data_IF_992708158608
#
_entry.id   IF_992708158608
#
_cell.length_a   1.000
_cell.length_b   1.000
_cell.length_c   1.000
_cell.angle_alpha   90.00
_cell.angle_beta   90.00
_cell.angle_gamma   90.00
#
_symmetry.space_group_name_H-M   'P 1'
#
loop_
_entity.id
_entity.type
_entity.pdbx_description
1 polymer ?
#
# COMPACT_ATOMS: atom_id res chain seq x y z
N UNK A 1 4.38 15.67 11.53
CA UNK A 1 4.97 15.12 10.24
C UNK A 1 4.90 13.98 9.65
N UNK A 2 4.42 14.28 8.32
CA UNK A 2 4.39 13.56 7.31
C UNK A 2 5.36 12.67 6.21
N UNK A 3 5.68 11.99 6.44
CA UNK A 3 6.30 11.21 4.66
C UNK A 3 5.93 10.76 3.87
N UNK A 4 5.78 11.71 2.37
CA UNK A 4 5.39 11.18 1.64
C UNK A 4 6.44 10.12 0.84
N UNK A 5 7.66 10.76 0.66
CA UNK A 5 9.12 9.82 0.44
C UNK A 5 9.30 8.66 1.35
N UNK A 6 9.60 7.76 0.99
CA UNK A 6 9.82 6.72 2.02
C UNK A 6 10.80 6.58 3.19
N UNK A 7 11.79 7.26 3.11
CA UNK A 7 13.35 7.22 3.79
C UNK A 7 13.50 8.45 5.16
N UNK A 8 12.57 9.65 4.36
CA UNK A 8 12.68 10.94 5.47
C UNK A 8 12.28 10.72 6.07
N UNK A 9 11.26 9.96 6.53
CA UNK A 9 10.31 9.62 8.07
C UNK A 9 10.48 8.59 8.88
N UNK A 10 10.81 7.39 8.56
CA UNK A 10 10.96 6.12 8.98
C UNK A 10 12.40 5.32 9.33
N UNK A 11 12.24 6.37 10.35
CA UNK A 11 13.91 5.60 11.03
C UNK A 11 13.70 6.36 12.79
N UNK A 12 14.23 5.04 13.00
CA UNK A 12 14.41 5.54 15.04
C UNK A 12 14.77 6.83 15.07
N UNK A 13 15.70 7.33 14.93
CA UNK A 13 16.01 9.03 15.11
C UNK A 13 14.84 9.88 15.07
N UNK A 14 13.90 9.80 13.55
CA UNK A 14 12.99 10.59 13.43
C UNK A 14 11.43 10.04 14.42
N UNK A 15 11.60 8.67 15.05
CA UNK A 15 10.42 8.47 15.79
C UNK A 15 10.75 9.25 16.82
N UNK A 16 11.89 8.75 17.66
CA UNK A 16 12.57 9.19 18.85
C UNK A 16 12.00 11.09 18.81
N UNK A 17 12.64 12.13 18.07
CA UNK A 17 12.50 13.11 17.21
C UNK A 17 11.29 13.71 17.76
N UNK A 18 10.11 12.66 17.22
CA UNK A 18 8.73 13.14 17.14
C UNK A 18 8.48 13.16 18.51
N UNK A 19 8.73 12.23 19.30
CA UNK A 19 8.30 12.16 20.49
C UNK A 19 8.63 13.05 21.48
N UNK A 20 10.39 13.79 21.60
CA UNK A 20 10.65 14.36 22.26
C UNK A 20 10.42 16.02 21.78
N UNK A 21 9.71 16.24 20.60
CA UNK A 21 9.02 17.35 19.85
C UNK A 21 7.81 17.09 20.33
N UNK A 22 6.93 16.71 21.22
CA UNK A 22 5.44 15.87 21.56
C UNK A 22 4.92 16.45 19.92
N UNK A 23 5.15 16.04 18.81
CA UNK A 23 4.54 15.80 17.82
C UNK A 23 4.47 14.43 17.03
N UNK A 24 3.03 14.52 16.15
CA UNK A 24 2.80 12.98 15.33
C UNK A 24 3.28 12.82 14.44
N UNK A 25 3.91 11.38 14.11
CA UNK A 25 4.56 12.02 12.57
C UNK A 25 3.96 10.30 12.08
N UNK A 26 3.54 10.39 10.30
CA UNK A 26 3.19 9.12 10.11
C UNK A 26 3.12 8.92 8.44
N UNK A 27 3.29 7.89 7.68
CA UNK A 27 4.12 8.23 6.38
C UNK A 27 3.52 6.76 6.34
N UNK A 28 3.85 5.66 4.84
CA UNK A 28 4.87 6.03 4.25
C UNK A 28 4.21 5.91 2.76
N UNK A 29 4.27 7.03 1.45
CA UNK A 29 3.84 6.56 0.12
C UNK A 29 2.39 6.88 0.17
N UNK A 30 1.85 7.61 -0.04
CA UNK A 30 0.20 7.87 -0.83
C UNK A 30 -0.74 6.56 -1.10
N UNK A 31 -1.68 5.62 -0.59
CA UNK A 31 -2.13 4.94 -1.01
C UNK A 31 -3.32 5.40 -1.70
N UNK A 32 -2.79 5.56 -3.20
CA UNK A 32 -3.92 5.71 -4.71
C UNK A 32 -3.47 4.11 -5.54
N UNK A 33 -4.25 4.52 -6.51
CA UNK A 33 -3.98 3.05 -7.54
C UNK A 33 -4.16 1.88 -7.34
N UNK A 34 -3.02 1.24 -7.45
CA UNK A 34 -2.91 -0.51 -7.80
C UNK A 34 -2.99 -0.61 -6.31
N UNK A 35 -1.87 -0.34 -5.18
CA UNK A 35 -2.17 -1.01 -3.63
C UNK A 35 -3.41 -0.46 -3.20
N UNK A 36 -4.26 0.35 -3.34
CA UNK A 36 -5.48 0.31 -3.04
C UNK A 36 -6.17 -1.01 -3.37
N UNK A 37 -6.02 -0.96 -4.45
CA UNK A 37 -7.24 -2.44 -4.99
C UNK A 37 -6.53 -3.51 -4.50
N UNK A 38 -5.07 -4.07 -4.59
CA UNK A 38 -4.66 -4.66 -2.95
C UNK A 38 -5.41 -4.97 -1.69
N UNK A 39 -5.48 -3.91 -1.27
CA UNK A 39 -6.03 -3.67 -0.14
C UNK A 39 -7.21 -3.79 0.28
N UNK A 40 -8.15 -3.79 -0.77
CA UNK A 40 -9.49 -4.20 -1.20
C UNK A 40 -9.78 -5.37 -1.10
N UNK A 41 -8.99 -5.76 -2.23
CA UNK A 41 -9.41 -7.18 -2.91
C UNK A 41 -9.10 -8.65 -1.78
N UNK A 42 -7.43 -8.01 -1.44
CA UNK A 42 -7.36 -9.52 -0.45
C UNK A 42 -7.35 -9.61 0.78
N UNK A 43 -8.40 -8.80 1.06
CA UNK A 43 -9.65 -8.85 2.65
C UNK A 43 -10.44 -9.86 1.82
N UNK A 44 -11.23 -9.39 1.02
CA UNK A 44 -12.29 -10.33 0.21
C UNK A 44 -11.89 -11.34 0.18
N UNK A 45 -10.77 -11.70 -0.54
CA UNK A 45 -10.52 -12.86 -0.68
C UNK A 45 -10.35 -14.03 0.31
N UNK A 46 -9.74 -13.56 1.51
CA UNK A 46 -9.71 -13.89 2.80
C UNK A 46 -10.50 -14.15 3.52
N UNK A 47 -11.59 -13.34 3.65
CA UNK A 47 -13.23 -13.75 4.19
C UNK A 47 -13.84 -14.43 3.34
N UNK A 48 -13.55 -14.85 2.50
CA UNK A 48 -14.53 -15.55 1.59
C UNK A 48 -13.63 -17.02 1.53
N UNK A 49 -13.08 -17.34 2.05
CA UNK A 49 -11.73 -17.96 2.09
C UNK A 49 -11.12 -18.69 0.50
N UNK A 50 -10.98 -17.95 -0.02
CA UNK A 50 -11.05 -17.93 -1.82
C UNK A 50 -9.19 -17.80 -1.69
N UNK A 51 -8.56 -19.27 -2.17
CA UNK A 51 -7.50 -19.45 -2.46
C UNK A 51 -6.34 -18.47 -3.86
N UNK A 52 -5.29 -17.97 -3.51
CA UNK A 52 -4.87 -17.35 -4.63
C UNK A 52 -3.94 -18.25 -5.60
N UNK A 53 -3.53 -18.34 -6.48
CA UNK A 53 -2.05 -18.84 -7.50
C UNK A 53 -1.56 -17.91 -7.67
N UNK A 54 -1.83 -17.12 -8.62
CA UNK A 54 -0.98 -15.62 -8.37
C UNK A 54 -1.81 -14.17 -8.49
N UNK A 55 -0.66 -13.35 -8.58
CA UNK A 55 -1.36 -12.03 -8.68
C UNK A 55 0.10 -11.43 -9.64
N UNK A 56 -0.77 -11.08 -10.79
CA UNK A 56 0.36 -10.41 -11.71
C UNK A 56 -0.11 -8.65 -11.76
N UNK A 57 1.28 -7.83 -11.72
CA UNK A 57 0.49 -6.52 -11.50
C UNK A 57 1.24 -6.25 -12.37
N UNK A 58 0.60 -5.06 -13.36
CA UNK A 58 2.09 -3.90 -13.91
C UNK A 58 0.53 -2.56 -14.36
N UNK A 59 2.05 -1.97 -14.37
CA UNK A 59 1.51 0.04 -14.54
C UNK A 59 2.55 0.14 -15.80
N UNK A 60 1.65 1.48 -16.97
CA UNK A 60 2.31 1.62 -17.55
C UNK A 60 1.94 3.48 -17.10
N UNK A 61 3.06 4.32 -17.00
CA UNK A 61 3.31 5.53 -16.59
C UNK A 61 4.28 6.39 -17.54
N UNK A 62 3.67 7.88 -17.86
CA UNK A 62 4.42 8.52 -18.77
C UNK A 62 5.48 9.69 -17.86
N UNK A 63 5.37 9.72 -16.91
CA UNK A 63 6.20 10.93 -15.89
C UNK A 63 7.35 10.58 -15.56
N UNK A 64 7.77 11.24 -14.35
CA UNK A 64 9.45 11.27 -14.16
C UNK A 64 9.18 10.04 -13.55
N UNK A 65 8.27 9.72 -13.01
CA UNK A 65 8.15 8.77 -11.54
C UNK A 65 8.56 7.47 -12.50
N UNK A 66 7.82 6.93 -13.34
CA UNK A 66 8.18 6.06 -14.28
C UNK A 66 9.33 5.99 -14.86
N UNK A 67 10.15 7.15 -15.64
CA UNK A 67 10.94 7.22 -16.26
C UNK A 67 12.05 6.55 -14.88
N UNK A 68 11.65 6.91 -13.83
CA UNK A 68 13.35 6.59 -12.83
C UNK A 68 12.51 5.43 -12.52
N UNK A 69 12.00 4.66 -12.37
CA UNK A 69 11.03 3.32 -12.07
C UNK A 69 11.50 2.22 -13.40
N UNK A 70 11.41 2.34 -14.18
CA UNK A 70 11.43 1.49 -15.52
C UNK A 70 13.16 1.15 -15.08
N UNK A 71 14.33 1.48 -14.57
CA UNK A 71 15.02 1.19 -14.12
C UNK A 71 15.29 -0.03 -13.19
N UNK A 72 15.92 -1.09 -13.59
CA UNK A 72 15.09 -2.59 -12.50
C UNK A 72 16.09 -2.12 -11.28
N UNK A 73 17.21 -1.43 -11.23
CA UNK A 73 17.60 -1.19 -9.92
C UNK A 73 16.88 -0.36 -9.06
N UNK A 74 16.35 1.03 -9.24
CA UNK A 74 15.66 1.94 -8.94
C UNK A 74 14.33 1.09 -8.64
N UNK A 75 13.88 -0.10 -9.11
CA UNK A 75 12.47 -0.56 -8.79
C UNK A 75 12.26 -1.29 -7.79
N UNK A 76 13.69 -2.02 -7.53
CA UNK A 76 13.42 -3.02 -6.39
C UNK A 76 13.12 -2.64 -4.95
N UNK A 77 13.39 -1.63 -4.14
CA UNK A 77 12.73 -0.97 -3.76
C UNK A 77 11.41 -0.90 -3.39
N UNK A 78 10.58 -0.64 -4.48
CA UNK A 78 9.32 -0.37 -4.93
C UNK A 78 8.66 -1.56 -4.86
N UNK A 79 9.45 -2.70 -5.46
CA UNK A 79 8.82 -3.91 -5.72
C UNK A 79 8.66 -5.11 -4.49
N UNK A 80 9.76 -4.55 -3.29
CA UNK A 80 9.44 -5.51 -2.46
C UNK A 80 8.22 -5.10 -1.81
N UNK A 81 8.18 -3.56 -1.47
CA UNK A 81 7.14 -2.92 -0.51
C UNK A 81 5.78 -3.18 -1.35
N UNK A 82 6.07 -3.71 -2.90
CA UNK A 82 4.46 -4.17 -3.39
C UNK A 82 3.91 -5.10 -3.24
N UNK A 83 4.74 -5.94 -3.25
CA UNK A 83 5.44 -7.69 -2.92
C UNK A 83 4.65 -8.06 -1.54
N UNK A 84 4.83 -7.52 -0.56
CA UNK A 84 4.77 -7.62 1.22
C UNK A 84 3.41 -7.00 1.80
N UNK A 85 2.53 -6.41 1.18
CA UNK A 85 1.39 -5.96 0.79
C UNK A 85 0.12 -7.43 1.60
N UNK A 86 0.65 -7.83 0.11
CA UNK A 86 -0.37 -9.27 0.13
C UNK A 86 -0.30 -9.82 1.37
N UNK A 87 1.43 -10.49 1.36
CA UNK A 87 1.53 -11.35 2.26
C UNK A 87 0.92 -11.09 3.76
N UNK A 88 1.32 -10.11 4.45
CA UNK A 88 0.41 -9.34 5.88
C UNK A 88 -1.17 -9.86 5.58
N UNK A 89 -1.74 -9.25 4.66
CA UNK A 89 -3.03 -10.01 4.64
C UNK A 89 -3.61 -11.16 4.14
N UNK A 90 -2.52 -12.18 3.70
CA UNK A 90 -3.31 -13.48 3.58
C UNK A 90 -2.72 -14.03 4.87
N UNK A 91 -1.49 -14.45 5.52
CA UNK A 91 -0.94 -14.25 6.47
C UNK A 91 -0.63 -15.67 6.24
N UNK A 92 0.08 -16.35 4.89
CA UNK A 92 0.54 -17.27 4.49
C UNK A 92 0.47 -18.49 5.22
N UNK A 93 1.66 -18.26 6.40
CA UNK A 93 1.65 -19.34 7.64
C UNK A 93 0.61 -19.80 8.09
N UNK A 94 -0.20 -19.14 7.99
CA UNK A 94 -1.70 -19.82 8.54
C UNK A 94 -2.59 -20.37 8.04
N UNK A 95 -2.62 -20.18 7.02
CA UNK A 95 -3.42 -20.50 5.32
C UNK A 95 -2.53 -21.00 4.40
N UNK A 96 -1.73 -22.01 4.81
CA UNK A 96 -0.27 -22.34 3.65
C UNK A 96 -1.04 -23.19 2.20
N UNK A 97 -2.42 -23.64 2.40
CA UNK A 97 -3.50 -24.14 1.64
C UNK A 97 -3.79 -23.29 0.42
N UNK A 98 -3.92 -21.99 0.61
CA UNK A 98 -4.86 -21.06 0.48
C UNK A 98 -3.70 -20.39 -0.39
N UNK A 99 -2.59 -19.46 0.15
CA UNK A 99 -1.59 -18.78 -0.15
C UNK A 99 -0.67 -18.91 -0.11
N UNK A 100 0.13 -20.28 0.31
CA UNK A 100 1.23 -20.51 0.68
C UNK A 100 2.49 -20.43 -0.94
N UNK A 101 1.90 -20.76 -2.00
CA UNK A 101 2.29 -20.73 -2.94
C UNK A 101 1.82 -19.17 -3.94
N UNK A 102 1.57 -18.59 -3.44
CA UNK A 102 1.40 -17.36 -4.52
C UNK A 102 2.49 -16.91 -5.42
N UNK A 103 2.14 -16.78 -6.88
CA UNK A 103 2.99 -16.37 -7.74
C UNK A 103 2.72 -14.75 -7.65
N UNK A 104 3.73 -14.06 -7.20
CA UNK A 104 3.18 -12.33 -6.91
C UNK A 104 4.11 -12.03 -7.74
N UNK A 105 3.77 -11.05 -8.78
CA UNK A 105 4.87 -10.10 -9.73
C UNK A 105 4.39 -9.09 -10.20
N UNK A 106 5.44 -7.70 -9.88
CA UNK A 106 4.95 -6.36 -10.05
C UNK A 106 5.78 -5.51 -11.40
N UNK A 107 5.51 -5.52 -12.18
CA UNK A 107 6.25 -4.77 -12.93
C UNK A 107 5.67 -3.06 -13.13
N UNK A 108 6.61 -2.09 -13.71
CA UNK A 108 6.13 -0.75 -14.39
C UNK A 108 6.83 -0.69 -15.41
N UNK A 109 6.41 -0.05 -16.38
CA UNK A 109 6.72 0.31 -17.88
C UNK A 109 6.70 2.13 -17.92
N UNK A 110 7.43 2.66 -18.87
CA UNK A 110 7.75 3.71 -19.24
C UNK A 110 7.36 4.06 -20.47
N UNK A 111 6.17 4.69 -20.41
CA UNK A 111 5.27 5.12 -21.83
C UNK A 111 5.07 6.22 -21.71
N UNK A 112 5.88 6.90 -22.24
CA UNK A 112 6.04 8.79 -22.14
C UNK A 112 4.73 9.60 -22.62
N UNK A 113 4.09 8.65 -24.01
CA UNK A 113 2.69 9.18 -24.49
C UNK A 113 1.70 9.37 -23.36
N UNK A 114 1.43 8.33 -22.05
CA UNK A 114 0.56 8.47 -21.07
C UNK A 114 0.42 9.65 -20.21
N UNK A 115 1.63 10.71 -20.29
CA UNK A 115 2.29 11.74 -19.51
C UNK A 115 1.60 11.36 -17.97
N UNK A 116 1.36 12.22 -17.44
CA UNK A 116 0.48 12.19 -15.84
C UNK A 116 -0.39 11.12 -15.42
N UNK A 117 -1.11 10.54 -16.61
CA UNK A 117 -1.72 9.19 -16.92
C UNK A 117 -1.09 7.97 -16.04
N UNK A 118 -1.86 7.20 -15.07
CA UNK A 118 -1.29 5.76 -15.06
C UNK A 118 -2.23 4.76 -15.16
N UNK A 119 -2.36 4.19 -15.97
CA UNK A 119 -2.62 2.44 -16.14
C UNK A 119 -2.30 1.32 -15.71
N UNK A 120 -2.76 0.90 -14.93
CA UNK A 120 -2.53 -0.27 -14.08
C UNK A 120 -3.56 -1.69 -14.42
N UNK A 121 -2.85 -2.32 -14.65
CA UNK A 121 -3.70 -3.86 -15.34
C UNK A 121 -3.05 -4.86 -13.87
N UNK A 122 -4.20 -5.56 -13.57
CA UNK A 122 -4.27 -6.60 -12.41
C UNK A 122 -4.48 -8.11 -13.20
N UNK A 123 -3.93 -9.41 -13.16
CA UNK A 123 -4.33 -10.19 -13.90
C UNK A 123 -4.33 -11.26 -12.33
N UNK A 124 -5.65 -11.68 -11.79
CA UNK A 124 -5.64 -12.47 -10.07
C UNK A 124 -5.95 -13.73 -10.96
N UNK A 125 -5.39 -14.93 -10.52
CA UNK A 125 -5.60 -16.38 -10.67
C UNK A 125 -6.30 -16.69 -9.15
N UNK A 126 -7.43 -17.14 -8.97
CA UNK A 126 -7.97 -17.06 -7.75
C UNK A 126 -8.70 -18.80 -7.70
N UNK A 127 -9.01 -19.22 -6.93
CA UNK A 127 -9.56 -20.42 -7.08
C UNK A 127 -10.60 -20.85 -5.80
N UNK A 128 -11.51 -21.63 -5.48
CA UNK A 128 -12.66 -21.79 -4.70
C UNK A 128 -12.57 -22.83 -4.22
N UNK A 129 -14.18 -23.37 -4.23
CA UNK A 129 -14.01 -24.56 -3.90
C UNK A 129 -14.00 -25.65 -4.68
N UNK A 130 -13.48 -26.98 -4.25
CA UNK A 130 -12.41 -28.09 -4.73
C UNK A 130 -11.46 -28.02 -5.84
N UNK A 131 -11.07 -26.38 -5.88
CA UNK A 131 -9.77 -26.12 -6.58
C UNK A 131 -10.66 -25.55 -7.47
N UNK A 132 -11.45 -24.93 -7.93
CA UNK A 132 -12.11 -24.53 -9.39
C UNK A 132 -11.92 -23.25 -9.50
N UNK A 133 -11.20 -23.37 -10.67
CA UNK A 133 -10.32 -21.69 -10.95
C UNK A 133 -11.11 -20.72 -11.57
N UNK A 134 -10.66 -19.53 -11.15
CA UNK A 134 -11.41 -18.27 -11.43
C UNK A 134 -10.30 -17.17 -11.74
N UNK A 135 -10.55 -16.22 -12.36
CA UNK A 135 -10.23 -14.93 -12.72
C UNK A 135 -10.28 -13.78 -12.67
N UNK A 136 -9.81 -13.00 -11.92
CA UNK A 136 -10.04 -11.79 -12.01
C UNK A 136 -9.39 -10.51 -12.37
N UNK A 137 -9.70 -9.94 -13.74
CA UNK A 137 -9.03 -8.60 -14.41
C UNK A 137 -9.14 -7.24 -13.69
N UNK A 138 -8.89 -6.80 -13.29
CA UNK A 138 -8.52 -5.22 -12.78
C UNK A 138 -7.56 -4.59 -14.19
N UNK A 139 -8.72 -3.03 -14.43
CA UNK A 139 -8.08 -2.05 -15.52
C UNK A 139 -8.34 -1.01 -14.54
N UNK A 140 -7.15 -0.34 -14.41
CA UNK A 140 -7.27 0.94 -13.15
C UNK A 140 -6.51 1.87 -13.87
N UNK A 141 -7.17 3.28 -14.84
CA UNK A 141 -6.69 4.10 -15.20
C UNK A 141 -6.95 5.83 -14.22
N UNK A 142 -5.83 5.84 -13.74
CA UNK A 142 -6.43 7.02 -12.83
C UNK A 142 -4.81 8.18 -13.61
N UNK A 143 -4.91 9.81 -12.41
CA UNK A 143 -4.36 10.24 -12.78
C UNK A 143 -3.19 10.88 -10.97
N UNK A 144 -2.23 9.65 -10.66
CA UNK A 144 -1.53 9.68 -9.52
C UNK A 144 -1.70 11.45 -8.47
N UNK A 145 -1.05 12.45 -9.33
CA UNK A 145 -1.37 13.73 -8.50
C UNK A 145 -2.40 13.84 -8.37
N UNK A 146 -3.57 13.72 -9.16
CA UNK A 146 -5.44 14.02 -8.47
C UNK A 146 -5.66 13.19 -7.47
N UNK A 147 -5.21 12.20 -7.40
CA UNK A 147 -5.67 11.14 -6.32
C UNK A 147 -4.87 11.72 -5.15
N UNK A 148 -3.33 12.31 -5.07
CA UNK A 148 -2.43 11.99 -3.72
C UNK A 148 -3.25 13.31 -3.38
N UNK A 149 -3.77 14.37 -4.39
CA UNK A 149 -3.85 15.45 -3.32
C UNK A 149 -4.83 15.52 -2.82
N UNK A 150 -6.51 15.22 -2.45
CA UNK A 150 -7.38 14.72 -1.78
C UNK A 150 -6.65 13.94 -0.47
N UNK A 151 -5.50 13.12 -0.54
CA UNK A 151 -5.21 11.92 0.75
C UNK A 151 -3.97 13.01 1.41
N UNK A 152 -3.18 14.02 0.83
CA UNK A 152 -2.51 14.66 1.43
C UNK A 152 -3.15 16.05 1.87
N UNK A 153 -4.21 16.32 1.80
CA UNK A 153 -5.18 17.54 2.44
C UNK A 153 -5.68 16.69 3.27
N UNK A 154 -6.67 15.69 3.53
CA UNK A 154 -6.91 14.56 4.57
C UNK A 154 -5.52 14.65 6.00
N UNK A 155 -4.75 13.91 5.42
CA UNK A 155 -3.06 13.99 6.68
C UNK A 155 -2.69 15.15 7.45
N UNK A 156 -2.88 16.18 6.72
CA UNK A 156 -2.73 17.59 7.48
C UNK A 156 -3.64 17.99 8.48
N UNK A 157 -4.93 17.78 8.02
CA UNK A 157 -6.59 17.60 8.73
C UNK A 157 -6.01 17.29 9.85
N UNK A 158 -5.71 15.52 9.45
CA UNK A 158 -5.88 14.64 10.28
C UNK A 158 -4.59 14.72 11.48
N UNK A 159 -3.42 15.12 11.01
CA UNK A 159 -2.28 15.60 11.77
C UNK A 159 -2.64 16.34 12.81
N UNK A 160 -3.10 17.59 12.13
CA UNK A 160 -3.30 19.15 13.03
C UNK A 160 -4.41 18.55 14.45
N UNK A 161 -5.16 17.77 13.91
CA UNK A 161 -6.30 17.08 14.88
C UNK A 161 -5.61 16.24 16.39
N UNK A 162 -4.56 15.42 15.63
CA UNK A 162 -3.62 14.72 16.40
C UNK A 162 -2.93 15.54 17.19
N UNK A 163 -2.26 16.82 16.60
CA UNK A 163 -1.11 17.37 17.49
C UNK A 163 -2.68 18.10 18.44
N UNK A 164 -3.79 18.33 18.06
CA UNK A 164 -4.52 19.35 19.74
C UNK A 164 -4.57 18.55 20.28
N UNK A 165 -4.70 17.45 19.69
CA UNK A 165 -5.44 16.04 21.13
C UNK A 165 -4.30 15.56 21.47
N UNK A 166 -2.61 15.98 21.90
CA UNK A 166 -1.42 15.66 22.65
C UNK A 166 -1.17 14.48 21.71
N UNK A 167 -2.04 14.11 20.65
CA UNK A 167 -0.74 12.75 20.52
C UNK A 167 0.60 13.10 19.54
N UNK A 168 1.51 12.66 20.32
CA UNK A 168 2.80 11.94 19.84
C UNK A 168 3.49 11.02 19.18
N UNK A 169 4.38 10.77 18.29
CA UNK A 169 4.94 9.72 17.87
C UNK A 169 4.77 9.04 16.76
N UNK A 170 4.56 7.80 16.08
CA UNK A 170 3.77 7.31 14.56
C UNK A 170 2.57 7.03 15.26
N UNK A 171 1.71 7.65 14.49
CA UNK A 171 -0.17 8.09 13.91
C UNK A 171 -0.10 6.52 13.04
N UNK A 172 -0.48 5.34 13.45
CA UNK A 172 -0.79 4.19 13.08
C UNK A 172 -1.88 4.07 12.99
N UNK A 173 -3.10 4.85 12.90
CA UNK A 173 -4.54 4.86 12.88
C UNK A 173 -4.46 6.05 11.49
N UNK A 174 -3.38 6.74 10.88
CA UNK A 174 -3.02 6.91 9.28
C UNK A 174 -2.84 6.11 8.37
N UNK A 175 -2.40 4.51 9.28
CA UNK A 175 -1.71 3.40 7.63
C UNK A 175 -3.01 3.91 6.75
N UNK A 176 -4.74 4.11 7.08
CA UNK A 176 -5.61 4.01 5.97
C UNK A 176 -4.93 4.61 4.65
N UNK A 177 -4.20 5.68 5.25
CA UNK A 177 -3.73 6.30 3.70
C UNK A 177 -2.30 6.25 3.26
N UNK A 178 -1.52 5.16 3.84
CA UNK A 178 -0.49 5.46 3.39
C UNK A 178 -0.17 3.62 2.57
N UNK A 179 0.27 3.16 1.49
CA UNK A 179 1.22 2.18 1.06
C UNK A 179 1.98 1.58 1.84
N UNK A 180 2.70 1.80 2.30
CA UNK A 180 4.00 1.12 3.42
C UNK A 180 3.57 1.95 4.72
N UNK A 181 2.73 1.51 5.51
CA UNK A 181 2.22 2.24 6.91
C UNK A 181 3.83 1.96 8.00
N UNK A 182 3.92 3.56 8.36
CA UNK A 182 4.86 3.31 9.60
C UNK A 182 4.23 2.57 10.69
N UNK A 183 4.72 1.82 11.26
CA UNK A 183 4.49 0.97 12.60
C UNK A 183 5.78 0.63 13.20
N UNK A 184 5.54 0.63 14.58
CA UNK A 184 6.51 -0.25 16.01
C UNK A 184 7.25 -1.59 15.11
N UNK A 185 8.41 -1.75 16.40
CA UNK A 185 8.98 -3.26 15.85
C UNK A 185 8.00 -3.78 16.30
N UNK A 186 7.28 -4.00 17.30
CA UNK A 186 6.93 -5.17 17.79
C UNK A 186 5.43 -5.23 17.02
N UNK A 187 5.32 -5.19 15.98
CA UNK A 187 4.18 -5.27 15.60
C UNK A 187 4.08 -5.08 13.94
N UNK A 188 3.58 -5.62 13.41
CA UNK A 188 3.35 -5.87 11.95
C UNK A 188 2.57 -4.69 11.05
N UNK A 189 2.64 -4.40 10.07
CA UNK A 189 1.71 -3.37 9.35
C UNK A 189 0.67 -3.53 9.17
N UNK A 190 -0.63 -3.03 9.11
CA UNK A 190 -1.93 -3.12 9.12
C UNK A 190 -2.50 -2.66 7.76
N UNK A 191 -2.92 -3.43 7.11
CA UNK A 191 -2.71 -3.45 5.35
C UNK A 191 -4.10 -4.01 4.88
N UNK A 192 -5.17 -4.53 5.38
CA UNK A 192 -6.56 -4.67 5.47
C UNK A 192 -7.12 -3.78 5.58
N UNK A 193 -7.58 -2.75 4.61
CA UNK A 193 -8.28 -1.33 4.20
C UNK A 193 -9.63 -1.47 5.11
N UNK A 194 -10.15 -2.28 5.68
CA UNK A 194 -11.52 -2.43 6.26
C UNK A 194 -11.50 -2.26 7.94
N UNK A 195 -9.80 -3.02 8.35
CA UNK A 195 -9.30 -2.45 9.73
C UNK A 195 -8.94 -1.38 9.85
N UNK A 196 -8.01 -0.79 8.93
CA UNK A 196 -7.26 0.43 8.76
C UNK A 196 -8.38 1.74 8.46
N UNK A 197 -9.72 1.27 8.26
CA UNK A 197 -10.83 2.13 7.96
C UNK A 197 -11.58 1.98 9.52
N UNK A 198 -11.34 1.53 9.78
CA UNK A 198 -11.98 1.25 11.68
C UNK A 198 -11.23 1.98 12.74
N UNK A 199 -9.97 1.54 12.30
CA UNK A 199 -8.49 2.79 13.46
C UNK A 199 -9.15 4.31 12.84
N UNK A 200 -9.26 4.65 11.41
CA UNK A 200 -9.84 6.02 11.37
C UNK A 200 -11.14 6.47 12.38
N UNK A 201 -11.75 5.81 12.50
CA UNK A 201 -13.23 6.15 12.94
C UNK A 201 -13.15 6.08 14.32
N UNK A 202 -11.96 5.00 14.97
CA UNK A 202 -12.18 5.02 16.49
C UNK A 202 -11.16 6.08 17.33
#
# INVERSE_FOLDING_TARGET
>A
IMGAPNLCVDTPAMWEFSKQKNVPISGKDFKSGQTLMKTVLAPMFKTRMLGVNGWFSTNILGNRDGEVLDDPDNFKTKEVSKLSVIDTIFEPEKYPDLYGDVYHKVRINYYPPRKDNKEAWDNIDIFGWMGYPMEIKVNFLCRDSILAAPIALDLVLFSDLAMRAGMCGIQTWLSFFCKSPMHDFEHQPEHDLFTQWRMVKQ
#
